data_IF_044458793151
#
_entry.id   IF_044458793151
#
_cell.length_a   1.000
_cell.length_b   1.000
_cell.length_c   1.000
_cell.angle_alpha   90.00
_cell.angle_beta   90.00
_cell.angle_gamma   90.00
#
_symmetry.space_group_name_H-M   'P 1'
#
loop_
_entity.id
_entity.type
_entity.pdbx_description
1 polymer ?
#
# COMPACT_ATOMS: atom_id res chain seq x y z
N UNK A 1 -33.92 18.73 -10.22
CA UNK A 1 -32.74 19.75 -10.37
C UNK A 1 -31.95 19.19 -9.14
N UNK A 2 -30.63 18.30 -9.25
CA UNK A 2 -29.93 17.83 -8.26
C UNK A 2 -29.10 18.90 -8.36
N UNK A 3 -28.82 19.42 -7.32
CA UNK A 3 -27.66 20.83 -7.29
C UNK A 3 -26.57 19.96 -6.50
N UNK A 4 -25.46 19.24 -7.38
CA UNK A 4 -23.99 18.84 -6.49
C UNK A 4 -23.49 20.12 -6.00
N UNK A 5 -23.27 19.71 -4.54
CA UNK A 5 -22.47 20.82 -3.73
C UNK A 5 -20.88 21.09 -3.91
N UNK A 6 -20.15 20.36 -5.14
CA UNK A 6 -18.80 20.38 -5.79
C UNK A 6 -18.55 22.23 -6.33
N UNK A 7 -18.49 23.03 -5.36
CA UNK A 7 -18.14 24.17 -5.49
C UNK A 7 -16.93 24.15 -5.34
N UNK A 8 -16.03 24.70 -6.31
CA UNK A 8 -14.60 25.07 -6.66
C UNK A 8 -14.55 26.47 -6.24
N UNK A 9 -13.61 26.18 -5.07
CA UNK A 9 -13.20 27.59 -4.64
C UNK A 9 -11.97 27.16 -4.92
N UNK A 10 -11.23 28.43 -5.60
CA UNK A 10 -10.03 28.85 -5.75
C UNK A 10 -8.85 28.70 -4.91
N UNK A 11 -7.47 28.42 -5.34
CA UNK A 11 -6.10 28.72 -5.39
C UNK A 11 -5.32 27.89 -4.17
N UNK A 12 -6.13 26.50 -3.58
CA UNK A 12 -5.19 25.49 -2.58
C UNK A 12 -5.67 23.95 -3.31
N UNK A 13 -4.87 23.45 -4.08
CA UNK A 13 -5.07 21.93 -3.77
C UNK A 13 -5.54 21.54 -2.38
N UNK A 14 -6.84 21.49 -2.07
CA UNK A 14 -6.72 20.83 -0.59
C UNK A 14 -6.57 19.12 -1.40
N UNK A 15 -5.86 18.51 -1.58
CA UNK A 15 -5.76 17.25 -1.80
C UNK A 15 -6.97 16.62 -0.93
N UNK A 16 -8.23 15.99 -1.57
CA UNK A 16 -9.31 15.10 -0.94
C UNK A 16 -8.53 13.69 -0.02
N UNK A 17 -8.40 13.92 1.31
CA UNK A 17 -8.24 12.52 1.47
C UNK A 17 -9.16 12.07 2.48
N UNK A 18 -9.16 10.74 2.06
CA UNK A 18 -10.33 10.09 2.94
C UNK A 18 -9.31 8.75 3.78
N UNK A 19 -9.80 8.71 4.98
CA UNK A 19 -9.73 7.05 5.84
C UNK A 19 -10.53 6.58 5.77
N UNK A 20 -9.71 5.39 5.80
CA UNK A 20 -10.27 3.96 5.80
C UNK A 20 -10.02 3.45 7.15
N UNK A 21 -11.16 2.65 7.64
CA UNK A 21 -11.41 1.87 8.97
C UNK A 21 -11.37 0.73 9.19
N UNK A 22 -10.46 -1.01 8.95
CA UNK A 22 -10.80 -2.00 9.18
C UNK A 22 -11.42 -2.27 10.66
N UNK A 23 -12.09 -3.43 10.66
CA UNK A 23 -12.90 -4.12 11.41
C UNK A 23 -12.18 -4.50 12.98
N UNK A 24 -11.01 -4.37 12.93
CA UNK A 24 -9.75 -3.76 14.35
C UNK A 24 -9.82 -2.65 14.67
N UNK A 25 -9.93 -1.45 13.85
CA UNK A 25 -9.76 -0.02 14.15
C UNK A 25 -8.58 0.36 13.53
N UNK A 26 -7.58 -0.56 12.86
CA UNK A 26 -6.67 -0.17 12.22
C UNK A 26 -7.12 1.22 11.05
N UNK A 27 -6.49 1.92 10.60
CA UNK A 27 -6.72 3.10 9.87
C UNK A 27 -5.58 2.73 8.94
N UNK A 28 -5.78 3.52 7.49
CA UNK A 28 -5.08 3.41 6.46
C UNK A 28 -5.88 4.78 5.67
N UNK A 29 -4.96 6.22 5.35
CA UNK A 29 -5.79 6.92 5.07
C UNK A 29 -4.98 7.49 3.40
N UNK A 30 -5.79 7.91 2.17
CA UNK A 30 -5.20 7.92 1.52
C UNK A 30 -5.59 9.41 0.28
N UNK A 31 -5.26 9.79 -0.63
CA UNK A 31 -6.16 10.87 -1.38
C UNK A 31 -6.73 10.30 -2.22
N UNK A 32 -7.87 10.89 -2.74
CA UNK A 32 -8.74 10.77 -3.89
C UNK A 32 -8.03 10.67 -5.22
N UNK A 33 -7.40 9.88 -6.09
CA UNK A 33 -6.81 9.82 -7.30
C UNK A 33 -7.85 10.53 -8.14
N UNK A 34 -8.80 9.47 -8.18
CA UNK A 34 -10.05 9.71 -9.25
C UNK A 34 -11.24 9.01 -8.33
N UNK A 35 -12.24 9.95 -8.89
CA UNK A 35 -13.82 9.43 -8.53
C UNK A 35 -14.53 9.57 -9.49
N UNK A 36 -15.64 8.57 -9.83
CA UNK A 36 -16.73 8.36 -11.22
C UNK A 36 -17.96 7.78 -10.38
N UNK A 37 -19.17 7.87 -10.79
CA UNK A 37 -20.19 7.78 -10.49
C UNK A 37 -20.95 6.56 -11.70
N UNK A 38 -21.11 5.41 -10.79
CA UNK A 38 -21.90 4.58 -11.86
C UNK A 38 -23.04 3.77 -11.21
N UNK A 39 -24.09 4.27 -12.08
CA UNK A 39 -25.58 3.99 -11.82
C UNK A 39 -26.10 4.73 -10.64
N UNK A 40 -25.39 5.75 -9.97
CA UNK A 40 -25.52 6.85 -8.84
C UNK A 40 -24.97 6.10 -7.67
N UNK A 41 -24.19 4.91 -7.75
CA UNK A 41 -23.26 4.55 -6.82
C UNK A 41 -21.70 5.68 -7.01
N UNK A 42 -21.30 6.20 -6.37
CA UNK A 42 -19.86 7.14 -6.07
C UNK A 42 -18.79 6.03 -6.09
N UNK A 43 -17.91 5.85 -6.91
CA UNK A 43 -16.54 5.36 -6.52
C UNK A 43 -15.45 5.83 -6.55
N UNK A 44 -14.06 5.62 -5.89
CA UNK A 44 -13.06 6.29 -5.65
C UNK A 44 -12.19 5.70 -5.96
N UNK A 45 -10.61 5.93 -6.81
CA UNK A 45 -9.44 5.30 -6.60
C UNK A 45 -9.09 6.34 -5.68
N UNK A 46 -8.30 4.98 -4.97
CA UNK A 46 -7.57 6.01 -4.00
C UNK A 46 -5.96 4.96 -3.64
N UNK A 47 -5.22 6.04 -3.58
CA UNK A 47 -3.56 5.77 -3.15
C UNK A 47 -3.39 6.74 -2.06
N UNK A 48 -2.60 5.31 -0.94
CA UNK A 48 -2.13 5.43 0.57
C UNK A 48 -1.27 6.57 0.11
N UNK A 49 -1.17 7.21 1.32
CA UNK A 49 -0.41 8.26 1.63
C UNK A 49 1.02 7.81 1.69
N UNK A 50 0.81 6.68 2.89
CA UNK A 50 1.99 5.92 2.72
C UNK A 50 2.46 4.72 1.82
N UNK A 51 3.83 4.52 1.85
CA UNK A 51 4.08 3.28 0.83
C UNK A 51 3.83 1.70 1.10
N UNK A 52 2.91 1.12 0.35
CA UNK A 52 2.49 0.02 1.07
C UNK A 52 3.79 -0.96 0.82
N UNK A 53 3.51 -2.01 1.16
CA UNK A 53 4.70 -2.95 1.11
C UNK A 53 3.64 -4.30 2.09
N UNK A 54 4.57 -5.16 1.25
CA UNK A 54 4.13 -6.76 1.78
C UNK A 54 5.29 -7.47 1.91
N UNK A 55 5.03 -8.57 3.17
CA UNK A 55 6.42 -9.81 3.67
C UNK A 55 6.34 -10.63 2.72
N UNK A 56 7.43 -11.07 2.42
CA UNK A 56 7.87 -12.67 1.66
C UNK A 56 8.67 -13.36 2.26
N UNK A 57 8.23 -14.62 1.61
CA UNK A 57 9.51 -15.84 2.65
C UNK A 57 9.37 -16.86 1.13
N UNK A 58 10.79 -17.48 1.53
CA UNK A 58 11.24 -18.22 0.43
C UNK A 58 11.22 -19.31 1.01
N UNK A 59 10.68 -20.53 0.29
CA UNK A 59 10.93 -21.98 0.48
C UNK A 59 12.42 -22.73 0.21
N UNK A 60 13.18 -23.21 1.32
CA UNK A 60 14.54 -23.61 0.49
C UNK A 60 15.45 -22.57 0.54
N UNK A 61 16.93 -23.57 0.42
CA UNK A 61 17.91 -22.52 0.12
C UNK A 61 18.33 -22.48 -1.40
N UNK A 62 17.85 -22.61 -2.11
CA UNK A 62 17.68 -22.88 -3.50
C UNK A 62 16.81 -21.30 -3.99
N UNK A 63 18.17 -20.45 -4.43
CA UNK A 63 17.59 -19.35 -4.73
C UNK A 63 16.80 -18.70 -6.65
N UNK A 64 16.44 -19.98 -6.57
CA UNK A 64 15.60 -20.22 -8.26
C UNK A 64 14.34 -20.26 -7.16
N UNK A 65 13.58 -20.57 -5.97
CA UNK A 65 12.38 -20.67 -5.41
C UNK A 65 11.72 -19.09 -5.76
N UNK A 66 10.15 -19.32 -6.01
CA UNK A 66 9.87 -17.83 -6.12
C UNK A 66 9.21 -17.32 -4.25
N UNK A 67 9.06 -16.18 -4.33
CA UNK A 67 8.86 -15.42 -2.88
C UNK A 67 7.46 -15.82 -2.86
N UNK A 68 6.90 -16.10 -1.33
CA UNK A 68 5.50 -16.39 -1.37
C UNK A 68 5.17 -15.11 -0.56
N UNK A 69 4.33 -14.47 -0.76
CA UNK A 69 3.57 -13.70 0.60
C UNK A 69 3.23 -13.86 1.70
N UNK A 70 3.64 -13.69 2.56
CA UNK A 70 2.74 -13.77 4.37
C UNK A 70 1.48 -13.36 4.31
N UNK A 71 0.69 -14.28 4.16
CA UNK A 71 -0.93 -13.45 4.36
C UNK A 71 -1.36 -14.23 5.76
N UNK A 72 -0.85 -14.73 6.87
CA UNK A 72 -1.04 -15.19 7.46
C UNK A 72 -0.62 -14.47 9.20
N UNK A 73 -1.65 -13.12 9.54
CA UNK A 73 -1.70 -12.58 10.61
C UNK A 73 -0.87 -12.52 11.78
N UNK A 74 -1.16 -13.96 12.20
CA UNK A 74 -0.22 -14.48 13.42
C UNK A 74 1.03 -14.50 12.71
N UNK A 75 1.47 -15.21 11.46
CA UNK A 75 2.87 -15.16 11.60
C UNK A 75 3.27 -13.60 11.22
N UNK A 76 3.04 -12.91 10.56
CA UNK A 76 3.39 -11.47 10.64
C UNK A 76 3.08 -10.80 12.05
N UNK A 77 2.31 -11.47 12.84
CA UNK A 77 2.79 -10.98 14.54
C UNK A 77 4.23 -11.28 15.17
N UNK A 78 4.67 -12.35 14.71
CA UNK A 78 5.89 -13.06 15.17
C UNK A 78 7.08 -12.03 14.41
N UNK A 79 6.81 -11.51 13.33
CA UNK A 79 8.47 -11.19 12.91
C UNK A 79 8.10 -9.79 12.37
N UNK A 80 7.29 -8.93 12.77
CA UNK A 80 6.05 -7.35 12.61
C UNK A 80 7.59 -6.72 13.29
N UNK A 81 7.86 -6.96 14.71
CA UNK A 81 8.52 -6.00 15.29
C UNK A 81 9.87 -5.97 14.90
N UNK A 82 10.69 -7.20 14.37
CA UNK A 82 12.11 -7.36 14.11
C UNK A 82 11.55 -6.80 12.56
N UNK A 83 10.87 -6.77 11.47
CA UNK A 83 10.81 -6.18 10.41
C UNK A 83 10.90 -4.70 10.71
N UNK A 84 10.30 -4.25 11.93
CA UNK A 84 9.72 -2.31 11.96
C UNK A 84 11.04 -1.59 12.81
N UNK A 85 12.24 -2.82 13.18
CA UNK A 85 13.66 -2.50 13.94
C UNK A 85 14.37 -2.29 12.61
N UNK A 86 14.51 -3.36 11.52
CA UNK A 86 15.23 -3.47 10.50
C UNK A 86 14.98 -1.99 9.58
N UNK A 87 14.18 -2.12 9.44
CA UNK A 87 13.66 -0.56 8.87
C UNK A 87 13.68 0.35 9.23
N UNK A 88 13.72 0.85 10.79
CA UNK A 88 14.11 2.13 11.25
C UNK A 88 15.51 2.30 11.02
N UNK A 89 16.63 1.45 10.98
CA UNK A 89 17.77 1.54 10.84
C UNK A 89 18.18 2.36 9.38
N UNK A 90 17.40 2.14 8.50
CA UNK A 90 16.96 2.65 7.06
C UNK A 90 16.18 4.20 7.39
N UNK A 91 15.59 4.30 8.46
CA UNK A 91 14.64 6.02 8.76
C UNK A 91 13.48 5.27 8.06
N UNK A 92 13.12 4.02 7.92
CA UNK A 92 11.81 3.72 7.61
C UNK A 92 10.87 3.13 8.78
N UNK A 93 9.60 3.80 8.28
CA UNK A 93 8.97 3.00 10.09
C UNK A 93 7.30 1.88 9.39
N UNK A 94 7.79 0.97 9.62
CA UNK A 94 6.73 -0.47 9.11
C UNK A 94 5.13 0.29 10.06
N UNK A 95 4.47 0.82 9.61
CA UNK A 95 2.84 0.40 10.31
C UNK A 95 2.19 -0.61 9.58
N UNK A 96 1.32 -1.12 11.09
CA UNK A 96 0.12 -2.05 10.38
C UNK A 96 -1.30 -0.73 10.44
N UNK A 97 -1.89 -0.69 8.82
CA UNK A 97 -2.46 -0.40 8.72
C UNK A 97 -3.41 -0.63 8.00
N UNK A 98 -5.15 -0.16 7.92
CA UNK A 98 -5.96 -0.90 7.14
C UNK A 98 -5.72 -1.81 6.07
N UNK A 99 -6.14 -3.10 5.59
CA UNK A 99 -5.85 -3.39 4.06
C UNK A 99 -4.63 -3.72 4.02
N UNK A 100 -3.67 -2.91 4.05
CA UNK A 100 -2.06 -3.28 3.59
C UNK A 100 -1.44 -3.04 5.11
N UNK A 101 0.19 -3.48 5.00
CA UNK A 101 1.08 -2.69 5.87
C UNK A 101 1.55 -1.49 4.93
N UNK A 102 2.11 -0.60 5.80
CA UNK A 102 2.72 0.53 5.23
C UNK A 102 4.05 0.38 5.69
N UNK A 103 4.67 1.79 4.82
CA UNK A 103 5.98 2.51 5.26
C UNK A 103 6.15 3.79 5.05
N UNK A 104 6.41 4.89 6.06
CA UNK A 104 6.83 5.76 6.22
C UNK A 104 8.40 6.09 6.01
N UNK A 105 8.39 6.93 4.97
CA UNK A 105 9.80 7.41 5.46
C UNK A 105 10.46 7.08 3.32
N UNK A 106 11.39 7.81 3.07
CA UNK A 106 12.08 7.71 1.64
C UNK A 106 12.43 6.26 1.15
N UNK A 107 12.04 5.80 0.79
CA UNK A 107 12.04 4.47 0.18
C UNK A 107 13.46 4.43 -0.50
N UNK A 108 14.34 3.44 -0.74
CA UNK A 108 15.79 3.87 -1.05
C UNK A 108 15.96 3.83 -2.47
N UNK A 109 16.26 3.96 -3.81
CA UNK A 109 16.46 3.31 -4.79
C UNK A 109 16.98 2.22 -5.12
N UNK A 110 15.98 1.19 -5.70
CA UNK A 110 16.40 0.03 -5.97
C UNK A 110 16.71 -0.05 -7.45
N UNK A 111 18.08 -0.61 -7.74
CA UNK A 111 18.86 -0.83 -9.11
C UNK A 111 17.91 -1.78 -9.45
N UNK A 112 17.90 -1.26 -10.85
CA UNK A 112 17.15 -2.21 -11.94
C UNK A 112 17.57 -3.72 -12.19
N UNK A 113 18.86 -3.75 -11.70
CA UNK A 113 19.57 -4.87 -12.05
C UNK A 113 18.87 -5.86 -10.78
N UNK A 114 18.65 -5.53 -9.79
CA UNK A 114 18.18 -6.28 -8.80
C UNK A 114 16.14 -6.21 -8.34
N UNK A 115 15.60 -5.84 -9.17
CA UNK A 115 14.64 -6.05 -9.68
C UNK A 115 14.31 -7.38 -10.25
N UNK A 116 13.52 -8.90 -9.10
CA UNK A 116 13.11 -9.93 -9.59
C UNK A 116 12.11 -9.58 -10.36
N UNK A 117 12.09 -10.22 -11.83
CA UNK A 117 10.75 -9.98 -12.81
C UNK A 117 9.59 -10.72 -12.14
N UNK A 118 8.57 -9.82 -11.65
CA UNK A 118 7.08 -10.58 -11.41
C UNK A 118 6.52 -12.03 -12.12
N UNK A 119 6.46 -13.23 -11.92
CA UNK A 119 6.45 -14.46 -11.80
C UNK A 119 5.24 -14.39 -13.05
N UNK A 120 4.23 -13.37 -13.06
CA UNK A 120 3.05 -13.04 -13.68
C UNK A 120 3.26 -12.01 -15.34
N UNK A 121 4.65 -11.88 -15.36
CA UNK A 121 4.66 -11.43 -16.86
C UNK A 121 5.24 -12.44 -17.47
N UNK A 122 4.44 -13.43 -18.18
CA UNK A 122 4.83 -14.09 -19.18
C UNK A 122 4.10 -13.10 -20.60
N UNK A 123 4.99 -12.86 -21.56
CA UNK A 123 4.99 -11.79 -22.25
C UNK A 123 4.06 -12.43 -23.46
N UNK A 124 2.79 -12.32 -22.93
CA UNK A 124 1.81 -12.47 -24.30
C UNK A 124 2.85 -11.92 -25.59
N UNK A 125 3.46 -13.08 -26.63
CA UNK A 125 3.85 -13.06 -27.86
C UNK A 125 2.65 -12.93 -28.92
#
# INVERSE_FOLDING_TARGET
>A
MSSSPYRKQNGKSDEVSVTLTDEVGRSLTCNIEHSMDVEGQEYALLLPIDSPVEIFTWHGDDADEAAIPVEDETEIDKIFDTARVVLQEQNLTLRRTAVTLTVVGDLPEFPEEDLVPDADSEEES
#
